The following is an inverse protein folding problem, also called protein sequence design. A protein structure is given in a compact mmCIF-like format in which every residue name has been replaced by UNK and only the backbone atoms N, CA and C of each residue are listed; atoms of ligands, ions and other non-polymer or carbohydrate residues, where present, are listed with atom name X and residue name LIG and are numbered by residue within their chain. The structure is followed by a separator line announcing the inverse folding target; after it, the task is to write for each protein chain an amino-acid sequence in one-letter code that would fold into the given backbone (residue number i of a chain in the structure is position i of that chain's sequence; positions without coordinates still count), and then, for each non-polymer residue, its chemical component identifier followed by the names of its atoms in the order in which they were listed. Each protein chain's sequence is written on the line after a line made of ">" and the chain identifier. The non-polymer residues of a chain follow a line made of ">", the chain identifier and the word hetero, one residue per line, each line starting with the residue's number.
data_IF_872085433108
#
_entry.id   IF_872085433108
#
_cell.length_a   1.000
_cell.length_b   1.000
_cell.length_c   1.000
_cell.angle_alpha   90.00
_cell.angle_beta   90.00
_cell.angle_gamma   90.00
#
_symmetry.space_group_name_H-M   'P 1'
#
loop_
_entity.id
_entity.type
_entity.pdbx_description
1 polymer ?
#
# COMPACT_ATOMS: atom_id res chain seq x y z
N UNK A 1 -6.83 14.55 -11.77
CA UNK A 1 -5.79 13.61 -10.95
C UNK A 1 -6.24 13.14 -9.68
N UNK A 2 -6.67 11.61 -9.91
CA UNK A 2 -7.31 11.68 -8.08
C UNK A 2 -5.76 10.98 -7.74
N UNK A 3 -5.98 11.48 -6.26
CA UNK A 3 -4.80 11.29 -5.50
C UNK A 3 -4.67 9.81 -4.97
N UNK A 4 -5.82 9.32 -4.79
CA UNK A 4 -5.59 7.89 -4.46
C UNK A 4 -5.45 7.11 -5.50
N UNK A 5 -5.46 7.54 -6.79
CA UNK A 5 -4.89 6.40 -8.27
C UNK A 5 -3.61 6.01 -8.16
N UNK A 6 -2.92 7.69 -7.74
CA UNK A 6 -1.58 7.57 -7.72
C UNK A 6 -0.92 6.65 -6.74
N UNK A 7 -1.23 6.78 -5.50
CA UNK A 7 -1.01 5.93 -4.72
C UNK A 7 -1.58 4.16 -4.58
N UNK A 8 -2.50 4.02 -5.30
CA UNK A 8 -2.61 2.51 -5.75
C UNK A 8 -1.74 2.19 -6.70
N UNK A 9 -1.20 3.46 -7.52
CA UNK A 9 -0.06 2.73 -8.67
C UNK A 9 1.51 3.22 -8.09
N UNK A 10 1.62 3.81 -7.26
CA UNK A 10 3.06 3.62 -6.25
C UNK A 10 2.89 1.88 -5.54
N UNK A 11 2.06 1.94 -4.52
CA UNK A 11 2.09 0.53 -4.11
C UNK A 11 2.10 -0.82 -5.17
N UNK A 12 1.38 -0.64 -6.79
CA UNK A 12 1.03 -1.68 -7.41
C UNK A 12 2.73 -1.40 -8.46
N UNK A 13 3.27 -0.53 -7.85
CA UNK A 13 4.90 -0.50 -8.49
C UNK A 13 5.99 -1.49 -7.08
N UNK A 14 5.27 -1.24 -6.21
CA UNK A 14 6.26 -1.56 -5.50
C UNK A 14 6.09 -2.96 -5.02
N UNK A 15 4.61 -3.54 -5.21
CA UNK A 15 4.26 -4.97 -5.06
C UNK A 15 4.76 -5.64 -6.24
N UNK A 16 5.08 -5.22 -7.50
CA UNK A 16 5.87 -5.57 -8.49
C UNK A 16 7.27 -5.91 -8.13
N UNK A 17 8.31 -4.50 -7.58
CA UNK A 17 9.68 -4.89 -7.44
C UNK A 17 9.60 -5.75 -6.62
N UNK A 18 8.67 -5.99 -5.39
CA UNK A 18 9.26 -6.98 -4.10
C UNK A 18 8.79 -8.12 -4.36
N UNK A 19 7.90 -8.73 -5.89
CA UNK A 19 7.40 -9.75 -5.74
C UNK A 19 5.64 -10.02 -4.79
N UNK A 20 5.68 -9.00 -3.98
CA UNK A 20 5.05 -9.04 -2.86
C UNK A 20 3.26 -9.11 -3.40
N UNK A 21 2.26 -10.04 -2.61
CA UNK A 21 1.20 -10.09 -2.64
C UNK A 21 0.31 -9.13 -2.26
N UNK A 22 -0.33 -8.19 -2.63
CA UNK A 22 -1.56 -7.10 -2.18
C UNK A 22 -2.00 -7.40 -0.46
N UNK A 23 -2.20 -8.69 -0.50
CA UNK A 23 -2.82 -9.48 0.90
C UNK A 23 -1.49 -9.27 2.26
N UNK A 24 -0.22 -9.82 1.48
CA UNK A 24 0.39 -9.83 2.21
C UNK A 24 0.92 -8.01 2.68
N UNK A 25 0.99 -7.50 1.51
CA UNK A 25 1.25 -6.17 1.97
C UNK A 25 0.45 -5.40 3.29
N UNK A 26 -0.47 -6.03 2.95
CA UNK A 26 -1.69 -5.04 3.91
C UNK A 26 -1.74 -5.94 5.36
N UNK A 27 -1.66 -6.74 5.39
CA UNK A 27 -1.15 -7.65 6.45
C UNK A 27 -0.05 -7.16 7.39
N UNK A 28 1.24 -6.87 6.64
CA UNK A 28 2.49 -6.31 7.19
C UNK A 28 2.65 -4.88 7.52
N UNK A 29 1.89 -4.45 6.69
CA UNK A 29 1.89 -2.74 7.21
C UNK A 29 0.90 -2.27 7.50
N UNK A 30 -0.48 -3.00 8.18
CA UNK A 30 -1.87 -2.63 8.23
C UNK A 30 -2.25 -4.02 9.34
N UNK A 31 -1.87 -4.77 9.18
CA UNK A 31 -2.56 -5.76 10.00
C UNK A 31 -4.03 -6.20 9.26
N UNK A 32 -4.14 -5.27 8.34
CA UNK A 32 -5.50 -5.77 7.17
C UNK A 32 -5.05 -6.13 6.20
N UNK A 33 -5.31 -7.27 5.61
CA UNK A 33 -5.25 -8.06 4.27
C UNK A 33 -6.43 -7.50 3.40
N UNK A 34 -7.12 -6.86 3.42
CA UNK A 34 -8.39 -6.42 2.82
C UNK A 34 -8.13 -5.04 2.39
N UNK A 35 -7.42 -4.23 2.63
CA UNK A 35 -6.96 -3.19 2.65
C UNK A 35 -6.41 -2.51 1.21
N UNK A 36 -5.88 -3.55 0.37
CA UNK A 36 -5.24 -2.85 -0.86
C UNK A 36 -6.50 -3.51 -1.73
N UNK A 37 -7.33 -4.41 -1.24
CA UNK A 37 -8.24 -4.58 -2.38
C UNK A 37 -9.75 -3.68 -2.45
N UNK A 38 -9.76 -3.51 -0.92
CA UNK A 38 -10.98 -2.44 -0.68
C UNK A 38 -10.49 -0.78 -1.34
N UNK A 39 -8.92 -0.45 -1.21
CA UNK A 39 -8.85 0.51 -1.92
C UNK A 39 -8.93 0.70 -3.73
N UNK A 40 -8.36 -0.40 -3.97
CA UNK A 40 -8.77 -0.61 -5.74
C UNK A 40 -10.39 -0.78 -5.70
N UNK A 41 -10.88 -1.24 -4.89
CA UNK A 41 -12.23 -1.21 -5.55
C UNK A 41 -13.11 -0.51 -5.30
N UNK A 42 -13.23 0.23 -3.81
CA UNK A 42 -14.18 0.98 -3.43
C UNK A 42 -13.99 2.35 -3.43
N UNK A 43 -12.79 2.64 -3.85
CA UNK A 43 -11.49 4.22 -4.17
C UNK A 43 -11.91 4.65 -2.14
N UNK A 44 -11.65 3.59 -1.36
CA UNK A 44 -11.35 3.88 -0.21
C UNK A 44 -10.51 5.17 0.15
N UNK A 45 -10.57 6.48 0.34
CA UNK A 45 -9.43 7.28 0.76
C UNK A 45 -8.68 6.93 2.01
N UNK A 46 -7.54 6.74 2.52
CA UNK A 46 -6.97 5.75 3.44
C UNK A 46 -6.47 7.32 4.06
N UNK A 47 -6.81 7.47 5.29
CA UNK A 47 -7.13 8.64 6.40
C UNK A 47 -5.12 8.30 6.48
N UNK A 48 -4.88 9.87 6.75
CA UNK A 48 -3.60 10.19 6.93
C UNK A 48 -2.50 9.60 7.51
N UNK A 49 -3.06 8.47 8.99
CA UNK A 49 -2.12 7.28 9.36
C UNK A 49 -1.95 6.34 8.78
N UNK A 50 -2.96 5.81 7.78
CA UNK A 50 -3.07 4.73 6.78
C UNK A 50 -1.78 4.99 6.59
N UNK A 51 -1.68 5.96 5.55
CA UNK A 51 -0.84 6.57 4.21
C UNK A 51 0.38 6.60 5.16
N UNK A 52 0.72 7.10 6.28
CA UNK A 52 2.07 7.04 6.85
C UNK A 52 2.62 5.82 7.33
N UNK A 53 1.54 4.95 8.09
CA UNK A 53 2.05 3.51 7.99
C UNK A 53 2.46 2.90 6.89
N UNK A 54 1.52 3.02 5.31
CA UNK A 54 2.04 2.76 4.31
C UNK A 54 3.35 3.18 3.89
N UNK A 55 4.02 4.24 3.95
CA UNK A 55 5.40 5.33 3.23
C UNK A 55 6.13 4.67 4.62
N UNK A 56 5.67 4.45 5.52
CA UNK A 56 6.72 3.81 6.64
C UNK A 56 7.16 2.14 6.46
N UNK A 57 6.32 1.85 6.08
CA UNK A 57 6.76 -0.01 5.22
C UNK A 57 7.51 0.06 4.40
N UNK A 58 7.20 0.86 2.64
CA UNK A 58 7.89 1.11 1.64
C UNK A 58 9.09 1.46 2.14
N UNK A 59 9.62 2.68 2.80
CA UNK A 59 10.69 3.03 3.54
C UNK A 59 11.42 2.22 3.97
N UNK A 60 10.62 1.39 5.03
CA UNK A 60 11.79 -0.07 5.47
C UNK A 60 12.34 -0.67 4.63
N UNK A 61 11.31 -1.30 3.73
CA UNK A 61 11.54 -2.21 2.55
C UNK A 61 12.65 -1.31 1.99
N UNK A 62 12.72 -0.46 1.19
CA UNK A 62 13.41 0.02 0.37
C UNK A 62 15.09 0.07 1.02
N UNK A 63 14.84 0.55 2.04
CA UNK A 63 16.12 0.44 2.93
C UNK A 63 17.37 -0.77 3.35
N UNK A 64 15.93 -1.84 3.21
CA UNK A 64 16.76 -3.27 3.09
C UNK A 64 17.09 -3.79 1.90
N UNK A 65 16.80 -3.02 0.70
CA UNK A 65 16.95 -3.69 -0.59
C UNK A 65 18.26 -2.87 -1.31
#
# INVERSE_FOLDING_TARGET
>A
MDPTQQFISEIDAFLKRTGMTPTVFGREALKDPNFVGDLKKKGRQPTLGVVGRVQEFIRSHEATA
#
